data_IF_668155476005
#
_entry.id   IF_668155476005
#
_cell.length_a   1.000
_cell.length_b   1.000
_cell.length_c   1.000
_cell.angle_alpha   90.00
_cell.angle_beta   90.00
_cell.angle_gamma   90.00
#
_symmetry.space_group_name_H-M   'P 1'
#
loop_
_entity.id
_entity.type
_entity.pdbx_description
1 polymer ?
2 water ?
#
# COMPACT_ATOMS: atom_id res chain seq x y z
N UNK A 1 10.37 19.35 -14.86
CA UNK A 1 9.34 18.70 -14.01
C UNK A 1 8.63 17.57 -14.77
N UNK A 2 8.54 17.70 -16.09
CA UNK A 2 7.93 16.64 -16.91
C UNK A 2 9.13 15.70 -17.09
N UNK A 3 8.90 14.44 -16.84
CA UNK A 3 9.97 13.47 -16.83
C UNK A 3 9.97 12.37 -17.89
N UNK A 4 11.18 11.94 -18.28
CA UNK A 4 11.36 10.88 -19.28
C UNK A 4 12.14 9.73 -18.65
N UNK A 5 11.62 8.51 -18.78
CA UNK A 5 12.28 7.34 -18.20
C UNK A 5 12.37 6.17 -19.18
N UNK A 6 13.15 5.16 -18.82
CA UNK A 6 13.32 3.99 -19.66
C UNK A 6 12.34 2.87 -19.34
N UNK A 7 11.83 2.86 -18.11
CA UNK A 7 10.89 1.81 -17.70
C UNK A 7 9.82 2.38 -16.78
N UNK A 8 8.63 1.78 -16.86
CA UNK A 8 7.54 2.23 -16.02
C UNK A 8 7.86 2.00 -14.53
N UNK A 9 8.76 1.07 -14.24
CA UNK A 9 9.11 0.80 -12.84
C UNK A 9 9.81 2.00 -12.21
N UNK A 10 10.43 2.84 -13.04
CA UNK A 10 11.10 4.03 -12.53
C UNK A 10 10.08 5.04 -12.02
N UNK A 11 8.81 4.82 -12.38
CA UNK A 11 7.75 5.72 -11.94
C UNK A 11 7.21 5.35 -10.57
N UNK A 12 7.60 4.18 -10.07
CA UNK A 12 7.15 3.74 -8.77
C UNK A 12 7.82 4.61 -7.71
N UNK A 13 7.02 5.22 -6.84
CA UNK A 13 7.57 6.07 -5.80
C UNK A 13 7.40 7.55 -6.06
N UNK A 14 7.92 8.35 -5.14
CA UNK A 14 7.82 9.81 -5.21
C UNK A 14 6.38 10.26 -5.38
N UNK A 15 5.52 9.67 -4.57
CA UNK A 15 4.10 9.99 -4.59
C UNK A 15 3.86 11.32 -3.88
N UNK A 16 2.94 12.13 -4.40
CA UNK A 16 2.63 13.43 -3.81
C UNK A 16 1.81 13.38 -2.54
N UNK A 17 1.90 14.44 -1.76
CA UNK A 17 1.15 14.58 -0.53
C UNK A 17 0.24 15.77 -0.73
N UNK A 18 -1.04 15.59 -0.44
CA UNK A 18 -2.02 16.65 -0.60
C UNK A 18 -2.56 17.10 0.75
N UNK A 19 -2.52 18.41 1.00
CA UNK A 19 -3.01 18.95 2.25
C UNK A 19 -4.54 19.00 2.22
N UNK A 20 -5.19 18.55 3.28
CA UNK A 20 -6.65 18.57 3.34
C UNK A 20 -7.10 19.98 3.72
N UNK A 21 -8.20 20.43 3.13
CA UNK A 21 -8.69 21.78 3.38
C UNK A 21 -10.12 21.90 3.86
N UNK A 22 -10.92 20.85 3.75
CA UNK A 22 -12.31 20.95 4.14
C UNK A 22 -12.84 20.01 5.21
N UNK A 23 -12.32 18.80 5.27
CA UNK A 23 -12.82 17.84 6.25
C UNK A 23 -12.11 17.94 7.59
N UNK A 24 -11.20 18.90 7.71
CA UNK A 24 -10.47 19.09 8.97
C UNK A 24 -10.99 20.32 9.72
N UNK A 25 -11.32 20.13 10.99
CA UNK A 25 -11.82 21.21 11.82
C UNK A 25 -10.78 22.33 11.98
N UNK A 26 -11.25 23.53 12.29
CA UNK A 26 -10.39 24.69 12.47
C UNK A 26 -9.34 24.49 13.57
N UNK A 27 -9.64 23.61 14.51
CA UNK A 27 -8.76 23.33 15.65
C UNK A 27 -7.62 22.33 15.46
N UNK A 28 -7.79 21.42 14.53
CA UNK A 28 -6.79 20.39 14.31
C UNK A 28 -5.48 20.80 13.67
N UNK A 29 -4.52 19.88 13.73
CA UNK A 29 -3.22 20.06 13.12
C UNK A 29 -3.54 19.93 11.65
N UNK A 30 -2.58 20.28 10.79
CA UNK A 30 -2.80 20.17 9.35
C UNK A 30 -2.64 18.69 9.03
N UNK A 31 -3.43 18.21 8.08
CA UNK A 31 -3.38 16.81 7.69
C UNK A 31 -3.00 16.68 6.22
N UNK A 32 -2.04 15.82 5.93
CA UNK A 32 -1.59 15.60 4.57
C UNK A 32 -1.79 14.14 4.19
N UNK A 33 -2.29 13.89 2.98
CA UNK A 33 -2.49 12.53 2.53
C UNK A 33 -1.53 12.21 1.38
N UNK A 34 -0.67 11.22 1.59
CA UNK A 34 0.29 10.79 0.58
C UNK A 34 -0.45 9.78 -0.29
N UNK A 35 -0.68 10.14 -1.55
CA UNK A 35 -1.45 9.33 -2.48
C UNK A 35 -0.68 8.24 -3.22
N UNK A 36 -0.62 7.06 -2.63
CA UNK A 36 0.08 5.94 -3.22
C UNK A 36 -0.58 5.37 -4.47
N UNK A 37 -1.80 5.81 -4.77
CA UNK A 37 -2.44 5.31 -5.99
C UNK A 37 -1.89 6.07 -7.19
N UNK A 38 -1.00 7.01 -6.93
CA UNK A 38 -0.39 7.76 -8.01
C UNK A 38 0.72 6.89 -8.61
N UNK A 39 0.99 5.75 -7.98
CA UNK A 39 2.01 4.83 -8.50
C UNK A 39 1.43 4.28 -9.81
N UNK A 40 2.30 3.82 -10.73
CA UNK A 40 1.84 3.27 -12.02
C UNK A 40 0.88 2.10 -11.92
N UNK A 41 1.00 1.31 -10.85
CA UNK A 41 0.12 0.18 -10.64
C UNK A 41 -1.04 0.56 -9.74
N UNK A 42 -1.10 1.86 -9.42
CA UNK A 42 -2.14 2.46 -8.60
C UNK A 42 -2.30 2.02 -7.14
N UNK A 43 -1.21 1.58 -6.52
CA UNK A 43 -1.27 1.20 -5.11
C UNK A 43 0.12 1.21 -4.51
N UNK A 44 0.17 1.34 -3.18
CA UNK A 44 1.43 1.36 -2.47
C UNK A 44 2.21 0.06 -2.69
N UNK A 45 1.49 -1.01 -3.02
CA UNK A 45 2.13 -2.30 -3.24
C UNK A 45 3.05 -2.40 -4.45
N UNK A 46 3.08 -1.37 -5.29
CA UNK A 46 3.98 -1.34 -6.43
C UNK A 46 5.40 -1.38 -5.86
N UNK A 47 5.57 -0.66 -4.75
CA UNK A 47 6.87 -0.57 -4.08
C UNK A 47 7.43 -1.91 -3.62
N UNK A 48 6.63 -2.68 -2.88
CA UNK A 48 7.11 -3.97 -2.39
C UNK A 48 7.35 -4.92 -3.55
N UNK A 49 6.51 -4.86 -4.57
CA UNK A 49 6.69 -5.73 -5.73
C UNK A 49 8.06 -5.43 -6.37
N UNK A 50 8.34 -4.16 -6.61
CA UNK A 50 9.61 -3.77 -7.20
C UNK A 50 10.80 -4.19 -6.32
N UNK A 51 10.70 -3.90 -5.02
CA UNK A 51 11.76 -4.24 -4.07
C UNK A 51 12.05 -5.74 -4.03
N UNK A 52 11.01 -6.57 -4.06
CA UNK A 52 11.16 -8.02 -4.03
C UNK A 52 11.96 -8.52 -5.23
N UNK A 53 11.61 -8.00 -6.40
CA UNK A 53 12.27 -8.40 -7.63
C UNK A 53 13.68 -7.85 -7.75
N UNK A 54 13.92 -6.63 -7.27
CA UNK A 54 15.26 -6.06 -7.31
C UNK A 54 16.19 -6.79 -6.35
N UNK A 55 15.64 -7.28 -5.24
CA UNK A 55 16.44 -8.01 -4.26
C UNK A 55 16.88 -9.32 -4.93
N UNK A 56 15.94 -9.96 -5.61
CA UNK A 56 16.21 -11.21 -6.30
C UNK A 56 17.28 -10.99 -7.38
N UNK A 57 17.21 -9.87 -8.08
CA UNK A 57 18.18 -9.57 -9.12
C UNK A 57 19.54 -9.33 -8.48
N UNK A 58 19.59 -8.43 -7.51
CA UNK A 58 20.83 -8.13 -6.81
C UNK A 58 21.48 -9.40 -6.31
N UNK A 59 20.66 -10.34 -5.84
CA UNK A 59 21.15 -11.62 -5.31
C UNK A 59 21.48 -12.62 -6.41
N UNK A 60 21.54 -12.12 -7.64
CA UNK A 60 21.84 -12.99 -8.77
C UNK A 60 20.92 -14.20 -8.93
N UNK A 61 19.78 -14.18 -8.26
CA UNK A 61 18.82 -15.28 -8.36
C UNK A 61 17.92 -15.20 -9.61
N UNK A 62 18.07 -14.14 -10.40
CA UNK A 62 17.24 -13.99 -11.59
C UNK A 62 17.98 -13.51 -12.82
N UNK A 63 17.76 -14.21 -13.93
CA UNK A 63 18.38 -13.82 -15.17
C UNK A 63 17.24 -13.55 -16.13
N UNK A 64 17.52 -12.82 -17.21
CA UNK A 64 16.51 -12.46 -18.21
C UNK A 64 15.50 -13.57 -18.51
N UNK A 65 14.25 -13.18 -18.69
CA UNK A 65 13.20 -14.12 -19.02
C UNK A 65 12.91 -15.27 -18.06
N UNK A 66 13.53 -15.28 -16.89
CA UNK A 66 13.30 -16.36 -15.93
C UNK A 66 11.90 -16.33 -15.32
N UNK A 67 11.47 -17.49 -14.84
CA UNK A 67 10.15 -17.62 -14.22
C UNK A 67 10.27 -17.45 -12.72
N UNK A 68 9.34 -16.69 -12.14
CA UNK A 68 9.32 -16.50 -10.70
C UNK A 68 7.93 -16.86 -10.24
N UNK A 69 7.86 -17.61 -9.15
CA UNK A 69 6.57 -17.99 -8.61
C UNK A 69 6.40 -17.23 -7.31
N UNK A 70 5.17 -16.85 -7.00
CA UNK A 70 4.93 -16.10 -5.79
C UNK A 70 3.50 -16.24 -5.30
N UNK A 71 3.32 -16.65 -4.05
CA UNK A 71 1.97 -16.79 -3.49
C UNK A 71 1.59 -15.35 -3.16
N UNK A 72 0.51 -14.86 -3.75
CA UNK A 72 0.14 -13.48 -3.51
C UNK A 72 -1.36 -13.24 -3.64
N UNK A 73 -1.77 -12.00 -3.44
CA UNK A 73 -3.18 -11.64 -3.54
C UNK A 73 -3.32 -10.12 -3.54
N UNK A 74 -4.51 -9.66 -3.86
CA UNK A 74 -4.79 -8.23 -3.86
C UNK A 74 -3.86 -7.34 -4.66
N UNK A 75 -3.60 -6.16 -4.12
CA UNK A 75 -2.77 -5.18 -4.80
C UNK A 75 -1.33 -5.63 -5.01
N UNK A 76 -0.82 -6.50 -4.15
CA UNK A 76 0.54 -6.98 -4.34
C UNK A 76 0.61 -7.84 -5.60
N UNK A 77 -0.48 -8.56 -5.86
CA UNK A 77 -0.54 -9.40 -7.06
C UNK A 77 -0.49 -8.54 -8.31
N UNK A 78 -1.26 -7.45 -8.31
CA UNK A 78 -1.29 -6.55 -9.45
C UNK A 78 0.10 -5.92 -9.62
N UNK A 79 0.70 -5.52 -8.51
CA UNK A 79 2.02 -4.91 -8.54
C UNK A 79 3.04 -5.86 -9.13
N UNK A 80 3.06 -7.10 -8.65
CA UNK A 80 4.01 -8.09 -9.17
C UNK A 80 3.81 -8.37 -10.66
N UNK A 81 2.55 -8.47 -11.08
CA UNK A 81 2.26 -8.73 -12.49
C UNK A 81 2.83 -7.62 -13.36
N UNK A 82 2.58 -6.37 -12.96
CA UNK A 82 3.07 -5.23 -13.73
C UNK A 82 4.60 -5.16 -13.76
N UNK A 83 5.21 -5.31 -12.59
CA UNK A 83 6.67 -5.24 -12.48
C UNK A 83 7.34 -6.35 -13.27
N UNK A 84 6.82 -7.57 -13.15
CA UNK A 84 7.38 -8.71 -13.87
C UNK A 84 7.35 -8.43 -15.37
N UNK A 85 6.24 -7.87 -15.85
CA UNK A 85 6.10 -7.56 -17.27
C UNK A 85 7.15 -6.52 -17.72
N UNK A 86 7.30 -5.46 -16.96
CA UNK A 86 8.25 -4.40 -17.30
C UNK A 86 9.69 -4.92 -17.26
N UNK A 87 9.97 -5.82 -16.33
CA UNK A 87 11.30 -6.38 -16.15
C UNK A 87 11.62 -7.55 -17.07
N UNK A 88 10.59 -8.09 -17.73
CA UNK A 88 10.80 -9.19 -18.64
C UNK A 88 10.83 -10.58 -18.01
N UNK A 89 10.25 -10.72 -16.81
CA UNK A 89 10.21 -12.03 -16.14
C UNK A 89 8.86 -12.69 -16.31
N UNK A 90 8.83 -14.03 -16.27
CA UNK A 90 7.58 -14.76 -16.40
C UNK A 90 7.02 -15.03 -15.01
N UNK A 91 5.94 -14.33 -14.67
CA UNK A 91 5.35 -14.48 -13.36
C UNK A 91 4.25 -15.54 -13.25
N UNK A 92 4.39 -16.38 -12.24
CA UNK A 92 3.41 -17.41 -11.94
C UNK A 92 2.88 -17.01 -10.57
N UNK A 93 1.67 -16.46 -10.54
CA UNK A 93 1.10 -15.99 -9.30
C UNK A 93 0.13 -17.01 -8.74
N UNK A 94 0.43 -17.50 -7.54
CA UNK A 94 -0.41 -18.49 -6.86
C UNK A 94 -1.28 -17.65 -5.94
N UNK A 95 -2.58 -17.63 -6.23
CA UNK A 95 -3.49 -16.79 -5.46
C UNK A 95 -4.78 -17.46 -5.03
N UNK A 96 -5.27 -17.10 -3.84
CA UNK A 96 -6.53 -17.68 -3.37
C UNK A 96 -7.59 -17.29 -4.41
N UNK A 97 -8.39 -18.26 -4.81
CA UNK A 97 -9.43 -18.05 -5.81
C UNK A 97 -10.60 -17.27 -5.21
N UNK A 98 -10.39 -15.96 -5.01
CA UNK A 98 -11.42 -15.10 -4.42
C UNK A 98 -11.69 -13.85 -5.27
N UNK A 99 -10.92 -13.66 -6.33
CA UNK A 99 -11.08 -12.48 -7.17
C UNK A 99 -12.08 -12.64 -8.30
N UNK A 100 -12.51 -11.51 -8.84
CA UNK A 100 -13.46 -11.48 -9.94
C UNK A 100 -12.81 -11.83 -11.27
N UNK A 101 -13.64 -12.04 -12.29
CA UNK A 101 -13.14 -12.34 -13.62
C UNK A 101 -12.34 -11.17 -14.15
N UNK A 102 -12.84 -9.95 -13.96
CA UNK A 102 -12.13 -8.77 -14.44
C UNK A 102 -10.76 -8.64 -13.79
N UNK A 103 -10.62 -9.02 -12.52
CA UNK A 103 -9.33 -8.94 -11.86
C UNK A 103 -8.38 -9.91 -12.54
N UNK A 104 -8.88 -11.10 -12.85
CA UNK A 104 -8.08 -12.09 -13.55
C UNK A 104 -7.72 -11.56 -14.94
N UNK A 105 -8.62 -10.80 -15.55
CA UNK A 105 -8.36 -10.22 -16.87
C UNK A 105 -7.17 -9.27 -16.74
N UNK A 106 -7.20 -8.46 -15.69
CA UNK A 106 -6.16 -7.48 -15.42
C UNK A 106 -4.81 -8.17 -15.26
N UNK A 107 -4.74 -9.13 -14.35
CA UNK A 107 -3.49 -9.84 -14.08
C UNK A 107 -2.96 -10.52 -15.33
N UNK A 108 -3.87 -11.17 -16.07
CA UNK A 108 -3.45 -11.88 -17.28
C UNK A 108 -3.04 -10.91 -18.38
N UNK A 109 -3.57 -9.70 -18.35
CA UNK A 109 -3.21 -8.70 -19.35
C UNK A 109 -1.70 -8.41 -19.28
N UNK A 110 -1.14 -8.53 -18.09
CA UNK A 110 0.29 -8.29 -17.90
C UNK A 110 1.11 -9.52 -18.25
N UNK A 111 0.45 -10.58 -18.68
CA UNK A 111 1.14 -11.79 -19.06
C UNK A 111 1.38 -12.75 -17.90
N UNK A 112 0.83 -12.43 -16.73
CA UNK A 112 1.00 -13.28 -15.57
C UNK A 112 0.19 -14.56 -15.72
N UNK A 113 0.74 -15.67 -15.23
CA UNK A 113 0.06 -16.95 -15.28
C UNK A 113 -0.54 -17.13 -13.90
N UNK A 114 -1.82 -17.48 -13.84
CA UNK A 114 -2.45 -17.64 -12.55
C UNK A 114 -2.69 -19.09 -12.15
N UNK A 115 -2.41 -19.37 -10.88
CA UNK A 115 -2.64 -20.69 -10.30
C UNK A 115 -3.53 -20.39 -9.10
N UNK A 116 -4.82 -20.70 -9.23
CA UNK A 116 -5.79 -20.40 -8.19
C UNK A 116 -6.00 -21.52 -7.17
N UNK A 117 -5.87 -21.15 -5.90
CA UNK A 117 -6.03 -22.11 -4.80
C UNK A 117 -7.36 -21.92 -4.07
N UNK A 118 -7.78 -22.92 -3.27
CA UNK A 118 -9.04 -22.85 -2.52
C UNK A 118 -9.24 -21.53 -1.76
N UNK A 119 -10.31 -20.83 -2.09
CA UNK A 119 -10.60 -19.56 -1.45
C UNK A 119 -10.65 -19.61 0.07
N UNK A 120 -11.20 -20.69 0.60
CA UNK A 120 -11.33 -20.85 2.05
C UNK A 120 -10.01 -21.06 2.78
N UNK A 121 -8.97 -21.44 2.05
CA UNK A 121 -7.67 -21.67 2.68
C UNK A 121 -6.80 -20.42 2.66
N UNK A 122 -7.32 -19.37 2.04
CA UNK A 122 -6.57 -18.12 1.98
C UNK A 122 -5.12 -18.28 1.56
N UNK A 123 -4.28 -17.38 2.07
CA UNK A 123 -2.87 -17.38 1.75
C UNK A 123 -2.11 -18.65 2.15
N UNK A 124 -2.53 -19.26 3.24
CA UNK A 124 -1.86 -20.47 3.68
C UNK A 124 -1.92 -21.50 2.54
N UNK A 125 -3.09 -21.59 1.91
CA UNK A 125 -3.26 -22.51 0.80
C UNK A 125 -2.40 -22.12 -0.39
N UNK A 126 -2.33 -20.82 -0.68
CA UNK A 126 -1.54 -20.32 -1.79
C UNK A 126 -0.07 -20.60 -1.53
N UNK A 127 0.37 -20.31 -0.31
CA UNK A 127 1.75 -20.53 0.09
C UNK A 127 2.13 -22.01 -0.07
N UNK A 128 1.23 -22.91 0.33
CA UNK A 128 1.47 -24.34 0.21
C UNK A 128 1.61 -24.77 -1.25
N UNK A 129 0.69 -24.30 -2.09
CA UNK A 129 0.73 -24.65 -3.51
C UNK A 129 2.01 -24.14 -4.18
N UNK A 130 2.42 -22.94 -3.80
CA UNK A 130 3.63 -22.37 -4.37
C UNK A 130 4.85 -23.21 -4.02
N UNK A 131 4.94 -23.60 -2.74
CA UNK A 131 6.07 -24.42 -2.31
C UNK A 131 6.04 -25.75 -3.04
N UNK A 132 4.83 -26.21 -3.36
CA UNK A 132 4.65 -27.45 -4.08
C UNK A 132 5.22 -27.31 -5.50
N UNK A 133 4.86 -26.22 -6.16
CA UNK A 133 5.32 -25.96 -7.52
C UNK A 133 6.84 -25.84 -7.59
N UNK A 134 7.42 -25.24 -6.56
CA UNK A 134 8.87 -25.08 -6.48
C UNK A 134 9.52 -26.47 -6.43
N UNK A 135 9.04 -27.34 -5.55
CA UNK A 135 9.62 -28.67 -5.45
C UNK A 135 9.43 -29.48 -6.72
N UNK A 136 8.37 -29.20 -7.47
CA UNK A 136 8.12 -29.94 -8.71
C UNK A 136 8.81 -29.32 -9.92
N UNK A 137 8.82 -27.99 -10.00
CA UNK A 137 9.40 -27.31 -11.16
C UNK A 137 10.72 -26.58 -10.94
N UNK A 138 11.04 -26.31 -9.69
CA UNK A 138 12.29 -25.61 -9.39
C UNK A 138 12.22 -24.13 -9.69
N UNK A 139 11.00 -23.58 -9.77
CA UNK A 139 10.86 -22.16 -10.05
C UNK A 139 11.48 -21.38 -8.91
N UNK A 140 11.85 -20.14 -9.20
CA UNK A 140 12.44 -19.30 -8.18
C UNK A 140 11.31 -18.58 -7.45
N UNK A 141 11.32 -18.62 -6.12
CA UNK A 141 10.28 -17.98 -5.33
C UNK A 141 10.87 -16.97 -4.36
N UNK A 142 10.61 -15.69 -4.60
CA UNK A 142 11.13 -14.65 -3.70
C UNK A 142 10.02 -13.94 -2.94
N UNK A 157 12.25 4.06 0.86
CA UNK A 157 12.07 5.18 -0.05
C UNK A 157 10.89 6.05 0.36
N UNK A 158 9.83 5.42 0.86
CA UNK A 158 8.65 6.15 1.29
C UNK A 158 9.01 7.15 2.38
N UNK A 159 9.83 6.70 3.33
CA UNK A 159 10.25 7.57 4.41
C UNK A 159 11.08 8.74 3.92
N UNK A 160 12.00 8.48 3.01
CA UNK A 160 12.86 9.52 2.46
C UNK A 160 12.00 10.59 1.77
N UNK A 161 11.01 10.13 1.01
CA UNK A 161 10.11 11.03 0.30
C UNK A 161 9.36 11.91 1.28
N UNK A 162 8.86 11.30 2.35
CA UNK A 162 8.11 12.03 3.35
C UNK A 162 8.92 13.17 3.99
N UNK A 163 10.19 12.91 4.28
CA UNK A 163 11.05 13.93 4.87
C UNK A 163 11.18 15.11 3.91
N UNK A 164 11.37 14.80 2.63
CA UNK A 164 11.52 15.81 1.60
C UNK A 164 10.25 16.65 1.47
N UNK A 165 9.10 15.99 1.54
CA UNK A 165 7.80 16.67 1.42
C UNK A 165 7.34 17.44 2.65
N UNK A 166 7.64 16.90 3.83
CA UNK A 166 7.24 17.54 5.08
C UNK A 166 8.30 18.53 5.57
N UNK A 167 9.47 18.48 4.95
CA UNK A 167 10.53 19.39 5.32
C UNK A 167 11.04 19.29 6.75
N UNK A 168 11.05 20.42 7.44
CA UNK A 168 11.56 20.49 8.80
C UNK A 168 10.58 20.11 9.92
N UNK A 169 9.34 19.81 9.59
CA UNK A 169 8.37 19.44 10.62
C UNK A 169 7.35 18.37 10.24
N UNK A 170 7.15 17.43 11.15
CA UNK A 170 6.18 16.35 11.01
C UNK A 170 5.94 15.84 12.42
N UNK A 171 4.71 15.96 12.87
CA UNK A 171 4.35 15.55 14.22
C UNK A 171 3.80 14.14 14.39
N UNK A 172 3.19 13.58 13.36
CA UNK A 172 2.64 12.23 13.44
C UNK A 172 2.54 11.59 12.07
N UNK A 173 2.77 10.28 12.03
CA UNK A 173 2.69 9.53 10.80
C UNK A 173 1.66 8.43 10.99
N UNK A 174 0.72 8.32 10.05
CA UNK A 174 -0.35 7.32 10.16
C UNK A 174 -0.41 6.41 8.94
N UNK A 175 -0.48 5.10 9.16
CA UNK A 175 -0.55 4.16 8.06
C UNK A 175 -1.23 2.85 8.45
N UNK A 176 -1.97 2.28 7.51
CA UNK A 176 -2.66 1.04 7.77
C UNK A 176 -1.71 -0.14 7.89
N UNK A 177 -2.13 -1.14 8.66
CA UNK A 177 -1.29 -2.32 8.84
C UNK A 177 -1.16 -3.10 7.55
N UNK A 178 -2.07 -2.85 6.62
CA UNK A 178 -2.03 -3.52 5.33
C UNK A 178 -0.82 -3.11 4.52
N UNK A 179 -0.18 -2.01 4.89
CA UNK A 179 1.01 -1.53 4.18
C UNK A 179 2.26 -2.19 4.75
N UNK A 180 2.06 -3.01 5.78
CA UNK A 180 3.13 -3.74 6.44
C UNK A 180 4.50 -3.11 6.60
N UNK A 181 5.48 -3.70 5.91
CA UNK A 181 6.85 -3.21 5.97
C UNK A 181 7.09 -1.77 5.56
N UNK A 182 6.17 -1.19 4.78
CA UNK A 182 6.33 0.19 4.36
C UNK A 182 6.44 1.02 5.64
N UNK A 183 5.55 0.75 6.58
CA UNK A 183 5.54 1.42 7.87
C UNK A 183 6.87 1.17 8.56
N UNK A 184 7.17 -0.11 8.68
CA UNK A 184 8.39 -0.58 9.31
C UNK A 184 9.61 0.15 8.75
N UNK A 185 9.71 0.24 7.42
CA UNK A 185 10.84 0.91 6.80
C UNK A 185 10.87 2.44 6.84
N UNK A 186 9.71 3.07 6.67
CA UNK A 186 9.63 4.53 6.68
C UNK A 186 9.91 5.09 8.08
N UNK A 187 9.53 4.32 9.10
CA UNK A 187 9.73 4.73 10.48
C UNK A 187 11.17 5.00 10.89
N UNK A 188 12.10 4.19 10.38
CA UNK A 188 13.50 4.36 10.71
C UNK A 188 13.99 5.73 10.23
N UNK A 189 13.59 6.08 9.02
CA UNK A 189 13.98 7.36 8.44
C UNK A 189 13.30 8.51 9.19
N UNK A 190 11.99 8.38 9.40
CA UNK A 190 11.21 9.41 10.08
C UNK A 190 11.66 9.76 11.49
N UNK A 191 11.91 8.75 12.31
CA UNK A 191 12.35 9.01 13.69
C UNK A 191 13.69 9.75 13.74
N UNK A 192 14.55 9.50 12.76
CA UNK A 192 15.87 10.16 12.68
C UNK A 192 15.78 11.60 12.24
N UNK A 193 14.78 11.89 11.42
CA UNK A 193 14.58 13.24 10.93
C UNK A 193 13.72 14.02 11.93
N UNK A 194 12.75 13.32 12.51
CA UNK A 194 11.83 13.92 13.48
C UNK A 194 11.83 13.09 14.77
N UNK A 195 12.86 13.27 15.60
CA UNK A 195 13.01 12.54 16.87
C UNK A 195 11.74 12.41 17.71
N UNK A 196 10.94 13.48 17.75
CA UNK A 196 9.72 13.48 18.56
C UNK A 196 8.45 12.92 17.90
N UNK A 197 8.56 12.50 16.64
CA UNK A 197 7.39 11.98 15.91
C UNK A 197 6.73 10.75 16.52
N UNK A 198 5.40 10.71 16.45
CA UNK A 198 4.63 9.58 16.94
C UNK A 198 4.11 8.84 15.70
N UNK A 199 4.25 7.52 15.69
CA UNK A 199 3.80 6.71 14.56
C UNK A 199 2.65 5.79 14.95
N UNK A 200 1.56 5.85 14.19
CA UNK A 200 0.39 5.03 14.49
C UNK A 200 0.03 4.03 13.42
N UNK A 201 -0.20 2.78 13.83
CA UNK A 201 -0.59 1.73 12.90
C UNK A 201 -2.11 1.70 13.00
N UNK A 202 -2.79 1.62 11.86
CA UNK A 202 -4.24 1.61 11.87
C UNK A 202 -4.79 0.25 11.48
N UNK A 203 -5.75 -0.26 12.25
CA UNK A 203 -6.30 -1.55 11.93
C UNK A 203 -7.81 -1.67 12.03
N UNK A 204 -8.38 -2.58 11.22
CA UNK A 204 -9.81 -2.88 11.14
C UNK A 204 -10.38 -3.14 12.54
N UNK A 205 -11.61 -2.74 12.78
CA UNK A 205 -12.25 -3.00 14.06
C UNK A 205 -12.40 -4.49 14.15
N UNK A 206 -12.68 -5.11 13.00
CA UNK A 206 -12.87 -6.56 12.92
C UNK A 206 -11.69 -7.25 13.55
N UNK A 230 17.76 -8.50 24.51
CA UNK A 230 16.40 -8.90 24.84
C UNK A 230 15.58 -7.73 25.38
N UNK A 231 15.56 -6.67 24.59
CA UNK A 231 14.73 -5.52 24.92
C UNK A 231 13.70 -5.49 23.81
N UNK A 232 12.45 -5.22 24.17
CA UNK A 232 11.39 -5.18 23.18
C UNK A 232 11.60 -3.96 22.29
N UNK A 233 11.50 -4.17 20.98
CA UNK A 233 11.66 -3.07 20.03
C UNK A 233 10.28 -2.48 19.77
N UNK A 234 10.13 -1.20 20.09
CA UNK A 234 8.86 -0.50 19.89
C UNK A 234 9.01 0.56 18.82
N UNK A 235 10.13 0.53 18.11
CA UNK A 235 10.42 1.52 17.08
C UNK A 235 9.45 1.55 15.90
N UNK A 236 8.84 0.42 15.58
CA UNK A 236 7.91 0.38 14.46
C UNK A 236 6.69 1.29 14.63
N UNK A 237 6.09 1.28 15.81
CA UNK A 237 4.93 2.14 16.06
C UNK A 237 4.74 2.46 17.53
N UNK A 238 4.19 3.65 17.79
CA UNK A 238 3.93 4.10 19.14
C UNK A 238 2.58 3.60 19.63
N UNK A 239 1.58 3.65 18.76
CA UNK A 239 0.26 3.19 19.14
C UNK A 239 -0.52 2.57 18.01
N UNK A 240 -1.54 1.81 18.36
CA UNK A 240 -2.41 1.17 17.38
C UNK A 240 -3.74 1.90 17.45
N UNK A 241 -4.30 2.23 16.28
CA UNK A 241 -5.58 2.90 16.22
C UNK A 241 -6.56 1.98 15.52
N UNK A 242 -7.65 1.67 16.20
CA UNK A 242 -8.67 0.79 15.64
C UNK A 242 -9.82 1.58 15.04
N UNK A 243 -10.20 1.23 13.82
CA UNK A 243 -11.28 1.93 13.15
C UNK A 243 -12.34 0.97 12.63
N UNK A 244 -13.59 1.25 12.97
CA UNK A 244 -14.71 0.43 12.53
C UNK A 244 -14.94 0.65 11.04
N UNK A 245 -15.52 -0.35 10.37
CA UNK A 245 -15.79 -0.26 8.94
C UNK A 245 -16.70 0.92 8.68
N UNK A 246 -17.55 1.21 9.66
CA UNK A 246 -18.50 2.30 9.56
C UNK A 246 -17.77 3.63 9.57
N UNK A 247 -16.78 3.75 10.47
CA UNK A 247 -15.98 4.97 10.55
C UNK A 247 -15.16 5.12 9.28
N UNK A 248 -14.62 4.01 8.80
CA UNK A 248 -13.80 4.02 7.59
C UNK A 248 -14.62 4.51 6.40
N UNK A 249 -15.78 3.91 6.19
CA UNK A 249 -16.67 4.29 5.10
C UNK A 249 -16.97 5.79 5.13
N UNK A 250 -17.34 6.28 6.31
CA UNK A 250 -17.68 7.69 6.50
C UNK A 250 -16.56 8.64 6.08
N UNK A 251 -15.34 8.34 6.52
CA UNK A 251 -14.19 9.19 6.20
C UNK A 251 -13.83 9.16 4.71
N UNK A 252 -13.83 7.98 4.10
CA UNK A 252 -13.49 7.89 2.69
C UNK A 252 -14.53 8.57 1.81
N UNK A 253 -15.81 8.44 2.20
CA UNK A 253 -16.88 9.06 1.42
C UNK A 253 -16.79 10.57 1.49
N UNK A 254 -16.42 11.06 2.66
CA UNK A 254 -16.31 12.47 2.89
C UNK A 254 -15.12 13.08 2.13
N UNK A 255 -13.97 12.43 2.17
CA UNK A 255 -12.79 12.94 1.49
C UNK A 255 -13.04 12.96 -0.02
N UNK A 256 -13.79 11.98 -0.50
CA UNK A 256 -14.04 11.88 -1.93
C UNK A 256 -14.93 13.07 -2.38
N UNK A 257 -15.99 13.32 -1.61
CA UNK A 257 -16.92 14.40 -1.87
C UNK A 257 -16.33 15.82 -1.70
N UNK A 258 -15.68 15.99 -0.56
CA UNK A 258 -15.12 17.28 -0.18
C UNK A 258 -13.70 17.63 -0.56
N UNK A 259 -12.90 16.65 -0.94
CA UNK A 259 -11.51 16.93 -1.31
C UNK A 259 -11.18 16.38 -2.70
N UNK A 260 -12.04 15.51 -3.23
CA UNK A 260 -11.77 14.93 -4.54
C UNK A 260 -10.70 13.85 -4.44
N UNK A 261 -10.51 13.33 -3.22
CA UNK A 261 -9.54 12.26 -2.96
C UNK A 261 -10.33 10.97 -2.75
N UNK A 262 -10.25 10.09 -3.74
CA UNK A 262 -10.99 8.82 -3.77
C UNK A 262 -10.16 7.58 -3.42
N UNK A 263 -10.20 7.16 -2.16
CA UNK A 263 -9.43 6.00 -1.78
C UNK A 263 -10.25 4.74 -1.55
N UNK A 264 -9.57 3.63 -1.25
CA UNK A 264 -10.28 2.40 -0.97
C UNK A 264 -10.68 2.37 0.49
N UNK A 265 -11.21 1.25 0.98
CA UNK A 265 -11.63 1.19 2.38
C UNK A 265 -10.51 1.41 3.39
N UNK A 266 -9.36 0.77 3.17
CA UNK A 266 -8.26 0.95 4.10
C UNK A 266 -7.89 2.43 4.14
N UNK A 267 -8.17 3.14 3.05
CA UNK A 267 -7.87 4.57 2.99
C UNK A 267 -8.78 5.36 3.93
N UNK A 268 -10.05 4.99 3.98
CA UNK A 268 -10.98 5.67 4.86
C UNK A 268 -10.54 5.51 6.31
N UNK A 269 -10.03 4.33 6.63
CA UNK A 269 -9.57 4.06 7.99
C UNK A 269 -8.41 4.98 8.35
N UNK A 270 -7.45 5.10 7.44
CA UNK A 270 -6.29 5.96 7.67
C UNK A 270 -6.71 7.41 7.85
N UNK A 271 -7.64 7.86 7.02
CA UNK A 271 -8.13 9.23 7.10
C UNK A 271 -8.79 9.50 8.45
N UNK A 272 -9.65 8.58 8.89
CA UNK A 272 -10.32 8.73 10.18
C UNK A 272 -9.27 8.82 11.29
N UNK A 273 -8.31 7.90 11.25
CA UNK A 273 -7.26 7.88 12.25
C UNK A 273 -6.48 9.18 12.24
N UNK A 274 -6.10 9.65 11.05
CA UNK A 274 -5.34 10.89 10.90
C UNK A 274 -6.09 12.10 11.46
N UNK A 275 -7.40 12.14 11.23
CA UNK A 275 -8.22 13.23 11.73
C UNK A 275 -8.30 13.16 13.24
N UNK A 276 -8.44 11.96 13.77
CA UNK A 276 -8.50 11.75 15.22
C UNK A 276 -7.23 12.30 15.86
N UNK A 277 -6.08 11.80 15.39
CA UNK A 277 -4.78 12.22 15.91
C UNK A 277 -4.59 13.73 15.75
N UNK A 278 -5.06 14.27 14.62
CA UNK A 278 -4.94 15.69 14.34
C UNK A 278 -5.67 16.57 15.35
N UNK A 279 -6.84 16.12 15.79
CA UNK A 279 -7.63 16.87 16.75
C UNK A 279 -6.92 16.96 18.10
N UNK A 280 -6.26 15.89 18.49
CA UNK A 280 -5.54 15.87 19.75
C UNK A 280 -4.32 16.78 19.68
N UNK A 281 -3.57 16.69 18.59
CA UNK A 281 -2.38 17.51 18.42
C UNK A 281 -2.71 19.00 18.39
N UNK A 282 -3.80 19.34 17.70
CA UNK A 282 -4.20 20.74 17.62
C UNK A 282 -3.46 21.57 16.59
N UNK A 283 -3.83 22.84 16.49
CA UNK A 283 -3.23 23.78 15.53
C UNK A 283 -1.71 23.91 15.58
N UNK A 284 -1.13 24.21 14.42
CA UNK A 284 0.31 24.38 14.32
C UNK A 284 1.07 23.08 14.11
N UNK A 285 0.40 21.95 14.34
CA UNK A 285 1.02 20.64 14.17
C UNK A 285 0.75 20.07 12.78
N UNK A 286 1.46 19.00 12.44
CA UNK A 286 1.32 18.36 11.13
C UNK A 286 1.25 16.83 11.19
N UNK A 287 0.26 16.27 10.50
CA UNK A 287 0.04 14.83 10.44
C UNK A 287 0.01 14.38 8.98
N UNK A 288 0.64 13.24 8.69
CA UNK A 288 0.65 12.70 7.34
C UNK A 288 0.20 11.24 7.37
N UNK A 289 -0.70 10.89 6.46
CA UNK A 289 -1.22 9.54 6.40
C UNK A 289 -1.08 8.96 4.99
N UNK A 290 -0.93 7.64 4.93
CA UNK A 290 -0.81 6.93 3.67
C UNK A 290 -2.16 6.54 3.09
N UNK A 291 -2.39 6.85 1.82
CA UNK A 291 -3.61 6.46 1.10
C UNK A 291 -3.05 5.39 0.16
N UNK A 292 -3.24 4.10 0.50
CA UNK A 292 -2.77 2.93 -0.25
C UNK A 292 -3.27 2.66 -1.65
N UNK A 293 -4.54 2.95 -1.90
CA UNK A 293 -5.11 2.65 -3.21
C UNK A 293 -6.28 3.55 -3.56
N UNK A 294 -6.72 3.44 -4.80
CA UNK A 294 -7.80 4.27 -5.33
C UNK A 294 -9.18 3.60 -5.27
N UNK A 295 -10.20 4.41 -4.98
CA UNK A 295 -11.54 3.88 -4.91
C UNK A 295 -12.04 3.21 -6.19
N UNK A 296 -11.46 3.55 -7.33
CA UNK A 296 -11.89 2.96 -8.60
C UNK A 296 -11.72 1.44 -8.62
N UNK A 297 -10.84 0.94 -7.77
CA UNK A 297 -10.58 -0.50 -7.72
C UNK A 297 -11.53 -1.21 -6.77
N UNK A 298 -12.43 -0.46 -6.13
CA UNK A 298 -13.35 -1.06 -5.17
C UNK A 298 -14.81 -0.68 -5.38
N UNK A 299 -15.17 -0.40 -6.62
CA UNK A 299 -16.53 0.00 -6.96
C UNK A 299 -17.61 -1.07 -6.76
N UNK A 300 -17.20 -2.31 -6.59
CA UNK A 300 -18.19 -3.38 -6.38
C UNK A 300 -18.40 -3.68 -4.91
N UNK A 301 -17.65 -2.99 -4.04
CA UNK A 301 -17.80 -3.19 -2.61
C UNK A 301 -18.87 -2.22 -2.12
N UNK A 302 -19.25 -2.31 -0.84
CA UNK A 302 -20.28 -1.41 -0.28
C UNK A 302 -19.76 0.01 -0.02
N UNK A 303 -18.46 0.22 -0.18
CA UNK A 303 -17.85 1.53 0.06
C UNK A 303 -18.56 2.65 -0.71
N UNK A 304 -18.63 2.51 -2.03
CA UNK A 304 -19.27 3.53 -2.83
C UNK A 304 -20.57 3.02 -3.44
N UNK A 305 -21.19 2.11 -2.70
CA UNK A 305 -22.45 1.51 -3.09
C UNK A 305 -23.51 2.52 -2.72
N UNK A 306 -24.44 2.78 -3.63
CA UNK A 306 -25.50 3.72 -3.36
C UNK A 306 -26.83 3.06 -3.51
N UNK A 307 -27.82 3.70 -2.94
CA UNK A 307 -29.17 3.19 -3.03
C UNK A 307 -29.66 3.45 -4.46
N UNK A 308 -30.50 2.57 -5.00
CA UNK A 308 -31.17 2.83 -6.29
C UNK A 308 -32.14 1.73 -6.61
#
# INVERSE_FOLDING_TARGET
MARTVNSITELIGDTPAVKLNRIVDEDSADVYLKLEFMNPGSSVKDRIALAMIEAAEKAGKLKPGDTIVEPTSGNTGIGLAMVAAAKGYKAVLVMPDTMSLERRNLLRAYGAELVLTPGAQGMRGAIAKAEELVREHGYFMPQQFKNEANPEIHRLTTGKEIVEQMGDQLDAFVAGVGTGGTITGAGKVLREAYPNIKIYAVEPADSPVLSGGKPGPHKIQGIGAGFVPDILDTSIYDGVITVTTEEAFAAARRAAREEGILGGISSGAAIHAALKVAKELGKGKKVLAIIPSNGERYLSTPLYQFED
#
